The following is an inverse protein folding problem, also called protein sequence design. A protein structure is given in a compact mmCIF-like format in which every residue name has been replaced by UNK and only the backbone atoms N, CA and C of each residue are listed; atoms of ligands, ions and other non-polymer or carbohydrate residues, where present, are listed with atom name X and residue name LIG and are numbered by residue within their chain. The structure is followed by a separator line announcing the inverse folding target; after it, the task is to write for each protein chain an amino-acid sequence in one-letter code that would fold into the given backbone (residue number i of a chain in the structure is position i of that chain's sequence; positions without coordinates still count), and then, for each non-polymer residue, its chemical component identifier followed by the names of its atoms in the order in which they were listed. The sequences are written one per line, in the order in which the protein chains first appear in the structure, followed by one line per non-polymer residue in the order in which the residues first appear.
data_IF_621614376045
#
_entry.id   IF_621614376045
#
_cell.length_a   1.000
_cell.length_b   1.000
_cell.length_c   1.000
_cell.angle_alpha   90.00
_cell.angle_beta   90.00
_cell.angle_gamma   90.00
#
_symmetry.space_group_name_H-M   'P 1'
#
loop_
_entity.id
_entity.type
_entity.pdbx_description
1 polymer ?
#
# COMPACT_ATOMS: atom_id res chain seq x y z
N UNK A 1 -23.20 -14.24 -12.22
CA UNK A 1 -22.87 -12.42 -11.39
C UNK A 1 -21.52 -12.58 -11.83
N UNK A 2 -20.84 -11.47 -12.24
CA UNK A 2 -19.66 -11.29 -12.13
C UNK A 2 -19.83 -10.30 -11.11
N UNK A 3 -19.17 -10.34 -10.17
CA UNK A 3 -18.70 -9.63 -9.18
C UNK A 3 -18.51 -7.98 -9.45
N UNK A 4 -19.26 -7.03 -9.33
CA UNK A 4 -18.49 -5.70 -9.42
C UNK A 4 -17.05 -5.51 -9.21
N UNK A 5 -16.57 -5.24 -8.36
CA UNK A 5 -15.07 -5.63 -7.24
C UNK A 5 -15.50 -6.77 -6.92
N UNK A 6 -14.03 -7.45 -7.29
CA UNK A 6 -13.34 -8.60 -7.14
C UNK A 6 -12.12 -8.14 -6.18
N UNK A 7 -11.56 -7.51 -7.08
CA UNK A 7 -9.99 -7.49 -6.06
C UNK A 7 -10.07 -6.04 -5.65
N UNK A 8 -9.46 -5.32 -4.68
CA UNK A 8 -9.36 -4.10 -4.11
C UNK A 8 -8.28 -4.02 -3.66
N UNK A 9 -7.18 -3.07 -3.98
CA UNK A 9 -6.26 -2.73 -3.09
C UNK A 9 -6.24 -1.47 -3.07
N UNK A 10 -5.68 -1.68 -1.59
CA UNK A 10 -5.49 -0.49 -0.44
C UNK A 10 -3.79 -0.32 -0.34
N UNK A 11 -3.26 0.58 -1.15
CA UNK A 11 -2.01 0.69 -0.50
C UNK A 11 -1.76 1.47 1.00
N UNK A 12 -1.09 1.09 1.83
CA UNK A 12 -1.13 1.25 3.42
C UNK A 12 0.25 1.58 3.62
N UNK A 13 0.23 2.63 3.95
CA UNK A 13 1.69 2.97 4.81
C UNK A 13 1.84 3.18 6.27
N UNK A 14 0.63 3.18 7.24
CA UNK A 14 -0.04 3.25 8.29
C UNK A 14 0.08 4.63 8.80
N UNK A 15 -0.75 5.86 7.86
CA UNK A 15 -0.82 7.38 7.89
C UNK A 15 -2.44 7.06 8.41
N UNK A 16 -2.88 8.55 8.86
CA UNK A 16 -4.56 8.61 8.98
C UNK A 16 -4.94 8.38 7.65
N UNK A 17 -4.90 8.57 6.67
CA UNK A 17 -4.97 8.86 5.80
C UNK A 17 -5.26 7.30 4.51
N UNK A 18 -4.58 6.09 5.01
CA UNK A 18 -4.26 4.58 4.70
C UNK A 18 -5.35 4.12 5.93
N UNK A 19 -5.14 4.14 6.84
CA UNK A 19 -6.20 3.55 8.18
C UNK A 19 -7.62 3.87 7.36
N UNK A 20 -8.03 5.83 7.01
CA UNK A 20 -9.74 5.69 6.87
C UNK A 20 -9.47 4.88 5.43
N UNK A 21 -8.96 4.85 4.40
CA UNK A 21 -8.86 4.39 2.81
C UNK A 21 -8.78 2.72 3.30
N UNK A 22 -8.35 2.00 3.91
CA UNK A 22 -8.79 0.18 4.69
C UNK A 22 -10.44 0.41 5.07
N UNK A 23 -10.42 1.51 5.88
CA UNK A 23 -11.69 0.91 6.95
C UNK A 23 -13.12 1.40 5.47
N UNK A 24 -12.99 1.85 5.03
CA UNK A 24 -13.89 2.41 3.53
C UNK A 24 -13.79 1.16 2.72
N UNK A 25 -12.21 0.08 2.51
CA UNK A 25 -12.23 -0.87 1.63
C UNK A 25 -12.74 -2.24 2.38
N UNK A 26 -12.47 -2.38 3.69
CA UNK A 26 -13.36 -3.34 4.39
C UNK A 26 -14.89 -2.87 4.31
N UNK A 27 -15.30 -2.16 4.39
CA UNK A 27 -17.33 -2.13 3.95
C UNK A 27 -17.27 -2.37 2.75
N UNK A 28 -16.59 -1.50 1.86
CA UNK A 28 -16.85 -2.16 0.52
C UNK A 28 -16.85 -3.49 -0.24
N UNK A 29 -15.65 -4.25 0.21
CA UNK A 29 -15.13 -5.17 0.82
C UNK A 29 -16.33 -6.74 1.13
N UNK A 30 -16.70 -6.06 1.85
CA UNK A 30 -18.07 -7.16 2.61
C UNK A 30 -19.23 -7.04 2.08
N UNK A 31 -19.81 -5.84 1.38
CA UNK A 31 -20.51 -5.18 0.69
C UNK A 31 -20.64 -6.04 -0.74
N UNK A 32 -19.28 -5.99 -1.49
CA UNK A 32 -19.05 -6.73 -3.15
C UNK A 32 -18.52 -8.42 -2.94
N UNK A 33 -18.14 -8.82 -2.01
CA UNK A 33 -17.50 -9.67 -1.43
C UNK A 33 -16.23 -9.98 -2.24
N UNK A 34 -15.56 -8.74 -2.00
CA UNK A 34 -14.09 -8.41 -2.62
C UNK A 34 -13.20 -8.99 -1.76
N UNK A 35 -12.07 -9.72 -2.67
CA UNK A 35 -10.75 -9.89 -1.55
C UNK A 35 -9.81 -8.87 -1.37
N UNK A 36 -9.59 -8.34 -0.61
CA UNK A 36 -8.82 -6.97 -0.42
C UNK A 36 -7.52 -7.45 -0.28
N UNK A 37 -6.40 -6.56 -0.81
CA UNK A 37 -5.29 -6.36 -1.03
C UNK A 37 -4.16 -5.54 -0.39
N UNK A 38 -3.80 -5.68 0.73
CA UNK A 38 -3.19 -4.60 1.89
C UNK A 38 -1.52 -4.48 1.44
N UNK A 39 -1.26 -3.71 0.60
CA UNK A 39 0.05 -3.13 0.46
C UNK A 39 0.70 -1.86 0.75
N UNK A 40 2.21 -2.60 1.14
CA UNK A 40 2.80 -1.50 1.55
C UNK A 40 4.13 -1.73 1.08
N UNK A 41 4.94 -0.38 0.27
CA UNK A 41 6.02 -0.57 0.06
C UNK A 41 7.09 0.14 0.73
N UNK A 42 7.89 -0.83 0.73
CA UNK A 42 9.39 0.27 1.17
C UNK A 42 10.14 0.75 0.01
N UNK A 43 10.32 2.02 -0.08
CA UNK A 43 11.18 2.87 -1.01
C UNK A 43 12.68 2.76 -0.52
N UNK A 44 13.08 1.85 -1.65
CA UNK A 44 14.20 1.67 -1.36
C UNK A 44 15.57 3.09 -1.45
N UNK A 45 15.10 4.01 -2.11
CA UNK A 45 15.80 5.06 -2.47
C UNK A 45 16.29 6.44 -1.06
N UNK A 46 14.77 5.91 -0.26
CA UNK A 46 14.73 6.31 0.95
C UNK A 46 15.50 5.92 1.76
N UNK A 47 16.27 4.58 2.02
CA UNK A 47 17.00 3.80 2.47
C UNK A 47 18.50 4.04 2.25
N UNK A 48 18.87 3.91 0.64
CA UNK A 48 20.30 4.23 0.01
C UNK A 48 20.16 5.21 -1.27
N UNK A 49 20.21 6.48 -0.65
CA UNK A 49 19.91 7.54 -1.58
C UNK A 49 20.94 7.50 -2.54
N UNK A 50 20.45 7.46 -4.33
CA UNK A 50 21.97 7.17 -5.57
C UNK A 50 22.80 7.98 -5.29
N UNK A 51 24.06 7.60 -5.83
CA UNK A 51 25.34 8.05 -5.62
C UNK A 51 26.46 7.56 -4.65
N UNK A 52 25.91 7.08 -3.67
CA UNK A 52 26.59 6.75 -2.40
C UNK A 52 27.26 5.79 -2.63
N UNK A 53 28.73 5.87 -2.10
CA UNK A 53 29.17 3.97 -2.42
C UNK A 53 29.51 3.33 -0.87
N UNK A 54 28.88 2.50 -1.01
CA UNK A 54 29.00 1.89 0.25
C UNK A 54 29.89 1.04 0.81
N UNK A 55 30.94 0.80 2.29
CA UNK A 55 31.34 -0.12 2.07
C UNK A 55 30.77 -1.44 2.27
N UNK A 56 31.42 -2.84 2.23
CA UNK A 56 30.94 -4.48 2.83
C UNK A 56 30.41 -4.17 4.37
N UNK A 57 30.47 -3.27 5.36
CA UNK A 57 29.85 -3.08 6.02
C UNK A 57 28.87 -2.21 6.38
N UNK A 58 28.64 -1.01 5.73
CA UNK A 58 27.55 -0.28 5.46
C UNK A 58 26.56 -0.93 4.99
N UNK A 59 27.09 -1.34 3.34
CA UNK A 59 25.92 -2.86 2.97
C UNK A 59 24.82 -3.78 3.81
N UNK A 60 25.73 -4.44 4.37
CA UNK A 60 25.24 -5.39 5.41
C UNK A 60 24.55 -4.19 6.75
N UNK A 61 25.07 -3.44 7.39
CA UNK A 61 24.08 -2.52 7.98
C UNK A 61 22.65 -2.11 7.67
N UNK A 62 22.64 -1.86 6.13
CA UNK A 62 21.29 -1.39 4.99
C UNK A 62 20.94 -2.08 5.21
N UNK A 63 20.81 -3.25 4.64
CA UNK A 63 20.43 -5.06 4.96
C UNK A 63 19.91 -5.65 5.73
N UNK A 64 20.73 -5.28 7.04
CA UNK A 64 19.82 -5.81 8.26
C UNK A 64 18.79 -4.90 8.74
N UNK A 65 19.04 -3.51 8.54
CA UNK A 65 18.28 -2.31 8.68
C UNK A 65 16.80 -2.91 7.85
N UNK A 66 16.59 -2.86 6.48
CA UNK A 66 15.55 -3.21 5.55
C UNK A 66 14.80 -4.81 5.94
N UNK A 67 15.92 -5.72 6.42
CA UNK A 67 15.12 -7.11 6.86
C UNK A 67 14.37 -6.80 7.99
N UNK A 68 14.91 -5.85 9.31
CA UNK A 68 13.80 -5.73 10.58
C UNK A 68 12.48 -4.61 9.94
N UNK A 69 12.71 -3.87 8.99
CA UNK A 69 11.81 -2.75 9.00
C UNK A 69 10.69 -3.70 8.21
N UNK A 70 10.68 -4.26 7.37
CA UNK A 70 10.24 -5.50 6.62
C UNK A 70 9.25 -6.86 7.41
N UNK A 71 10.33 -6.83 8.30
CA UNK A 71 9.85 -8.08 9.04
C UNK A 71 8.54 -7.36 10.17
N UNK A 72 8.71 -5.55 10.54
CA UNK A 72 7.62 -4.78 11.92
C UNK A 72 6.65 -4.66 10.36
N UNK A 73 6.81 -4.44 9.39
CA UNK A 73 5.78 -4.13 8.70
C UNK A 73 4.94 -5.87 8.20
N UNK A 74 5.58 -6.46 7.96
CA UNK A 74 4.82 -8.00 7.65
C UNK A 74 3.51 -8.08 9.16
N UNK A 75 4.44 -7.99 10.41
CA UNK A 75 3.91 -8.41 11.11
C UNK A 75 2.94 -7.40 11.64
N UNK A 76 3.10 -6.33 11.31
CA UNK A 76 1.60 -5.11 11.48
C UNK A 76 0.73 -5.65 10.34
N UNK A 77 0.86 -5.86 9.30
CA UNK A 77 -0.08 -6.51 8.20
C UNK A 77 -1.13 -7.28 8.70
N UNK A 78 0.35 -8.61 9.25
CA UNK A 78 -0.30 -9.38 9.93
C UNK A 78 -2.04 -9.65 11.11
N UNK A 79 -1.29 -8.49 11.71
CA UNK A 79 -2.52 -8.31 12.92
C UNK A 79 -3.26 -7.90 12.39
N UNK A 80 -3.68 -6.55 11.33
CA UNK A 80 -4.41 -6.35 10.54
C UNK A 80 -5.01 -7.03 10.12
N UNK A 81 -4.49 -8.70 9.03
CA UNK A 81 -5.41 -9.52 8.85
C UNK A 81 -6.05 -10.47 9.58
N UNK A 82 -5.62 -10.40 10.69
CA UNK A 82 -6.59 -10.99 11.56
C UNK A 82 -7.44 -10.32 12.69
N UNK A 83 -7.36 -8.72 13.00
CA UNK A 83 -8.28 -8.14 13.22
C UNK A 83 -9.83 -8.45 12.11
N UNK A 84 -9.40 -8.67 10.92
CA UNK A 84 -10.69 -8.75 10.21
C UNK A 84 -10.88 -10.02 9.84
N UNK A 85 -10.56 -11.58 10.11
CA UNK A 85 -10.59 -12.66 10.20
C UNK A 85 -12.50 -12.89 10.26
N UNK A 86 -12.59 -12.33 11.00
CA UNK A 86 -13.96 -13.10 12.04
C UNK A 86 -15.07 -11.87 11.26
N UNK A 87 -14.85 -10.65 10.01
CA UNK A 87 -15.89 -10.32 9.06
C UNK A 87 -16.16 -10.84 8.22
N UNK A 88 -15.59 -11.85 7.93
CA UNK A 88 -16.01 -12.50 6.43
C UNK A 88 -15.07 -11.98 5.33
N UNK A 89 -14.19 -10.86 5.27
CA UNK A 89 -13.62 -9.63 4.61
C UNK A 89 -12.26 -10.92 4.21
N UNK A 90 -11.73 -11.42 3.46
CA UNK A 90 -10.56 -11.94 3.13
C UNK A 90 -9.63 -10.39 2.91
N UNK A 91 -8.33 -10.35 3.66
CA UNK A 91 -7.44 -9.51 3.72
C UNK A 91 -6.08 -10.35 3.51
N UNK A 92 -5.34 -9.72 2.14
CA UNK A 92 -4.54 -10.17 2.32
C UNK A 92 -2.71 -9.13 2.17
N UNK A 93 -2.17 -9.45 2.90
CA UNK A 93 -1.05 -8.27 3.03
C UNK A 93 -0.06 -8.50 2.22
N UNK A 94 0.84 -7.41 1.82
CA UNK A 94 1.85 -7.67 0.77
C UNK A 94 2.83 -6.96 1.12
N UNK A 95 4.74 -6.78 1.54
CA UNK A 95 5.61 -5.81 1.85
C UNK A 95 5.86 -6.15 0.41
N UNK A 96 6.32 -4.60 -0.51
CA UNK A 96 7.22 -4.98 -1.40
C UNK A 96 8.76 -3.87 -1.42
N UNK A 97 9.31 -4.06 -2.32
CA UNK A 97 10.63 -2.87 -2.61
C UNK A 97 10.63 -2.43 -3.76
N UNK A 98 10.58 -1.09 -4.10
CA UNK A 98 11.15 -0.32 -4.75
C UNK A 98 10.31 0.69 -4.84
N UNK A 99 10.46 1.60 -6.13
CA UNK A 99 9.46 2.83 -6.49
C UNK A 99 8.22 2.25 -6.26
N UNK A 100 7.67 3.77 -5.46
CA UNK A 100 6.28 3.20 -4.79
C UNK A 100 5.05 3.10 -6.00
N UNK A 101 5.16 4.22 -7.01
CA UNK A 101 4.59 4.24 -7.93
C UNK A 101 4.39 3.03 -9.01
N UNK A 102 5.35 2.53 -9.13
CA UNK A 102 5.64 1.99 -10.29
C UNK A 102 5.56 0.08 -9.89
N UNK A 103 6.01 0.38 -8.36
CA UNK A 103 5.15 -1.33 -7.38
C UNK A 103 3.70 -1.61 -7.61
N UNK A 104 3.09 -0.42 -7.43
CA UNK A 104 1.53 -0.50 -7.38
C UNK A 104 1.28 -0.75 -8.50
N UNK A 105 1.75 0.21 -9.50
CA UNK A 105 0.63 -0.13 -11.21
C UNK A 105 1.24 -1.59 -11.76
N UNK A 106 2.08 -1.98 -11.03
CA UNK A 106 2.32 -3.54 -11.65
C UNK A 106 2.30 -4.18 -10.75
N UNK A 107 1.74 -4.30 -9.44
CA UNK A 107 0.64 -5.33 -9.00
C UNK A 107 -0.69 -5.00 -9.06
N UNK A 108 -1.23 -3.84 -9.72
CA UNK A 108 -2.64 -4.30 -10.29
C UNK A 108 -2.82 -4.52 -11.43
N UNK A 109 -2.23 -5.20 -12.12
CA UNK A 109 -2.16 -6.02 -12.90
C UNK A 109 -1.62 -7.20 -13.26
N UNK A 110 -0.83 -7.62 -12.12
CA UNK A 110 -0.38 -8.81 -11.52
C UNK A 110 -1.28 -9.48 -11.08
N UNK A 111 -2.48 -8.67 -10.23
CA UNK A 111 -3.37 -9.48 -9.03
C UNK A 111 -4.61 -8.88 -9.53
N UNK A 112 -4.89 -8.69 -10.88
CA UNK A 112 -5.77 -8.45 -11.47
C UNK A 112 -7.13 -7.44 -11.00
N UNK A 113 -6.14 -6.21 -10.28
CA UNK A 113 -7.16 -5.53 -9.54
C UNK A 113 -8.17 -4.71 -9.90
N UNK A 114 -9.40 -4.24 -9.80
CA UNK A 114 -10.45 -3.77 -10.25
C UNK A 114 -10.84 -2.59 -9.80
N UNK A 115 -10.49 -2.07 -8.82
CA UNK A 115 -10.65 -1.13 -7.92
C UNK A 115 -9.58 -1.08 -6.81
N UNK A 116 -8.54 0.62 -6.87
CA UNK A 116 -7.75 0.93 -5.83
C UNK A 116 -8.73 2.00 -5.01
N UNK A 117 -8.30 1.67 -3.46
CA UNK A 117 -8.76 2.71 -2.66
C UNK A 117 -7.69 3.08 -2.28
N UNK A 118 -6.85 4.00 -2.37
CA UNK A 118 -5.79 5.27 -1.64
C UNK A 118 -6.39 6.34 -1.03
N UNK A 119 -5.47 6.34 0.25
CA UNK A 119 -5.49 7.80 0.88
C UNK A 119 -4.97 8.75 0.48
N UNK A 120 -5.34 9.93 0.46
CA UNK A 120 -5.14 11.50 -0.31
C UNK A 120 -3.62 11.64 -0.35
N UNK A 121 -2.93 11.76 0.88
CA UNK A 121 -1.30 11.53 1.26
C UNK A 121 -1.06 10.52 2.08
N UNK A 122 0.38 10.39 2.26
CA UNK A 122 0.94 10.07 2.68
C UNK A 122 1.72 10.15 4.37
N UNK A 123 2.12 9.53 4.85
CA UNK A 123 3.13 9.74 6.06
C UNK A 123 3.75 10.91 5.88
N UNK A 124 4.80 11.34 4.94
CA UNK A 124 4.93 12.75 4.81
C UNK A 124 4.28 13.99 3.69
N UNK A 125 2.52 13.85 4.14
CA UNK A 125 1.96 14.49 3.73
C UNK A 125 2.10 15.99 4.46
N UNK A 126 1.89 16.86 4.18
CA UNK A 126 2.21 18.15 4.83
C UNK A 126 0.82 18.69 5.24
N UNK A 127 -0.16 18.58 6.17
CA UNK A 127 -1.69 18.50 6.55
C UNK A 127 -2.25 19.89 5.99
N UNK A 128 -1.21 21.16 6.21
CA UNK A 128 -1.82 22.65 5.30
C UNK A 128 -1.91 22.47 4.12
N UNK A 129 -1.29 21.73 3.04
CA UNK A 129 -1.68 21.59 1.72
C UNK A 129 -3.07 20.59 1.14
N UNK A 130 -3.87 21.35 0.78
CA UNK A 130 -5.08 20.74 0.16
C UNK A 130 -4.72 20.21 -1.02
N UNK A 131 -3.55 19.66 -1.57
CA UNK A 131 -3.70 18.93 -2.83
C UNK A 131 -3.53 17.63 -2.34
N UNK A 132 -3.38 16.58 -3.01
CA UNK A 132 -3.27 15.23 -3.28
C UNK A 132 -1.61 15.08 -3.61
N UNK A 133 -1.20 13.89 -2.51
CA UNK A 133 -0.15 13.78 -2.35
C UNK A 133 0.82 13.15 -3.54
N UNK A 134 2.12 12.71 -3.87
CA UNK A 134 2.70 12.48 -5.31
C UNK A 134 1.99 11.07 -6.12
N UNK A 135 2.17 10.05 -4.79
CA UNK A 135 1.46 8.70 -5.11
C UNK A 135 0.20 8.57 -5.69
N UNK A 136 -0.49 9.55 -4.63
CA UNK A 136 -1.83 9.63 -4.88
C UNK A 136 -2.77 10.07 -6.43
N UNK A 137 -1.85 10.84 -6.75
CA UNK A 137 -1.89 11.52 -7.72
C UNK A 137 -1.38 10.93 -9.03
N UNK A 138 -0.42 10.21 -8.66
CA UNK A 138 0.23 9.56 -10.13
C UNK A 138 -0.70 8.56 -10.12
N UNK A 139 -1.23 7.44 -8.98
CA UNK A 139 -1.84 6.44 -9.22
C UNK A 139 -3.19 6.78 -10.03
N UNK A 140 -3.82 8.14 -9.20
CA UNK A 140 -5.39 8.45 -10.41
C UNK A 140 -4.96 8.57 -11.39
N UNK A 141 -3.97 8.67 -11.83
CA UNK A 141 -3.49 9.14 -13.71
C UNK A 141 -3.56 7.99 -14.58
N UNK A 142 -2.62 6.92 -14.04
CA UNK A 142 -2.14 6.16 -14.82
C UNK A 142 -2.47 4.74 -14.54
N UNK A 143 -3.44 4.25 -13.05
CA UNK A 143 -3.93 3.31 -13.37
C UNK A 143 -5.12 2.95 -14.08
N UNK A 144 -5.51 2.06 -14.68
CA UNK A 144 -6.10 1.01 -15.73
C UNK A 144 -7.28 1.11 -15.09
N UNK A 145 -7.65 0.88 -13.80
CA UNK A 145 -8.87 0.89 -12.94
C UNK A 145 -9.70 2.14 -12.02
N UNK A 146 -10.68 2.02 -12.04
CA UNK A 146 -11.47 2.58 -11.44
C UNK A 146 -10.06 3.57 -9.61
N UNK A 147 -10.32 4.34 -9.67
CA UNK A 147 -10.04 4.66 -8.11
C UNK A 147 -10.33 5.56 -7.24
N UNK A 148 -10.43 5.02 -5.66
CA UNK A 148 -10.75 6.06 -5.42
C UNK A 148 -10.01 6.54 -4.09
N UNK A 149 -9.99 7.83 -3.96
CA UNK A 149 -9.49 9.05 -3.35
C UNK A 149 -9.81 9.16 -1.86
N UNK A 150 -9.29 8.67 -0.46
CA UNK A 150 -9.66 8.84 0.54
C UNK A 150 -8.99 10.08 1.05
N UNK A 151 -9.98 11.56 1.20
CA UNK A 151 -9.55 12.46 2.44
C UNK A 151 -9.52 12.57 3.78
#
# INVERSE_FOLDING_TARGET
MSKLYSNILVPYDGSTYSQKALKMAVNMASEFESSLYLVNIIDVSAVSPPGQIHSKNTRKTLDQIKSTVKTSIESYLQKIQKDYEDSGVIVKGFVLEGEITEKLLKFTQDHDIDLVIIGSKGLSGVSKIKTLGSVSRKISELAKCPVIIVR
#
